data_IF_798602813783
#
_entry.id   IF_798602813783
#
_cell.length_a   1.000
_cell.length_b   1.000
_cell.length_c   1.000
_cell.angle_alpha   90.00
_cell.angle_beta   90.00
_cell.angle_gamma   90.00
#
_symmetry.space_group_name_H-M   'P 1'
#
loop_
_entity.id
_entity.type
_entity.pdbx_description
1 polymer ?
#
# COMPACT_ATOMS: atom_id res chain seq x y z
N UNK A 1 -14.18 -2.57 -4.63
CA UNK A 1 -13.74 -2.37 -5.39
C UNK A 1 -13.86 -4.21 -6.92
N UNK A 2 -14.08 -3.43 -7.94
CA UNK A 2 -14.20 -4.31 -8.79
C UNK A 2 -13.15 -4.89 -9.58
N UNK A 3 -11.64 -4.72 -9.31
CA UNK A 3 -10.54 -4.61 -9.65
C UNK A 3 -9.83 -6.16 -9.31
N UNK A 4 -9.42 -7.16 -10.17
CA UNK A 4 -9.01 -8.55 -9.77
C UNK A 4 -7.53 -8.02 -8.98
N UNK A 5 -7.58 -9.10 -7.69
CA UNK A 5 -5.83 -8.89 -7.03
C UNK A 5 -5.69 -10.57 -6.67
N UNK A 6 -4.99 -10.30 -6.28
CA UNK A 6 -4.10 -11.68 -5.53
C UNK A 6 -5.09 -12.21 -4.41
N UNK A 7 -4.41 -13.64 -4.37
CA UNK A 7 -5.05 -14.46 -3.11
C UNK A 7 -4.08 -14.11 -1.39
N UNK A 8 -4.48 -12.65 -0.69
CA UNK A 8 -3.61 -12.77 0.37
C UNK A 8 -3.56 -13.59 1.59
N UNK A 9 -2.40 -14.27 1.49
CA UNK A 9 -2.22 -14.72 3.01
C UNK A 9 -1.77 -13.92 4.20
N UNK A 10 -2.42 -13.93 5.14
CA UNK A 10 -2.42 -12.63 6.36
C UNK A 10 -1.71 -14.22 7.43
N UNK A 11 -0.79 -13.33 8.09
CA UNK A 11 -0.52 -13.83 9.68
C UNK A 11 -1.53 -13.65 10.40
N UNK A 12 -1.61 -14.13 11.58
CA UNK A 12 -2.70 -13.81 12.64
C UNK A 12 -3.37 -12.31 13.50
N UNK A 13 -1.65 -11.47 12.83
CA UNK A 13 -1.86 -10.07 13.96
C UNK A 13 -2.55 -9.21 12.88
N UNK A 14 -2.67 -9.62 11.43
CA UNK A 14 -2.79 -8.90 10.15
C UNK A 14 -2.22 -7.74 9.66
N UNK A 15 -0.73 -7.78 10.16
CA UNK A 15 0.03 -6.97 10.21
C UNK A 15 1.48 -7.47 9.41
N UNK A 16 1.15 -8.89 8.36
CA UNK A 16 2.20 -9.24 7.79
C UNK A 16 0.87 -10.04 6.85
N UNK A 17 1.33 -9.35 5.44
CA UNK A 17 0.44 -10.52 4.09
C UNK A 17 1.57 -10.66 3.20
N UNK A 18 1.06 -11.70 2.41
CA UNK A 18 1.65 -12.49 1.16
C UNK A 18 1.25 -13.05 0.18
N UNK A 19 1.66 -12.89 -1.05
CA UNK A 19 1.08 -12.87 -2.39
C UNK A 19 2.26 -13.03 -3.47
N UNK A 20 1.46 -13.77 -4.48
CA UNK A 20 2.44 -14.67 -5.72
C UNK A 20 2.08 -13.60 -6.63
N UNK A 21 2.89 -12.67 -7.18
CA UNK A 21 2.62 -11.56 -8.54
C UNK A 21 2.71 -12.93 -9.49
N UNK A 22 2.06 -13.04 -10.56
CA UNK A 22 2.00 -13.70 -11.64
C UNK A 22 2.10 -13.02 -12.87
N UNK A 23 3.23 -12.99 -13.72
CA UNK A 23 3.40 -12.25 -15.07
C UNK A 23 4.35 -12.50 -15.70
N UNK A 24 4.61 -11.27 -16.64
CA UNK A 24 5.78 -11.62 -17.65
C UNK A 24 6.64 -12.23 -17.81
N UNK A 25 7.38 -11.76 -16.50
CA UNK A 25 8.67 -12.17 -15.40
C UNK A 25 8.73 -13.44 -14.70
N UNK A 26 7.76 -14.11 -14.74
CA UNK A 26 7.00 -15.42 -13.80
C UNK A 26 6.84 -14.84 -12.64
N UNK A 27 6.70 -15.91 -11.52
CA UNK A 27 6.61 -15.77 -10.41
C UNK A 27 7.37 -14.73 -9.13
N UNK A 28 6.74 -14.04 -9.08
CA UNK A 28 7.35 -12.94 -7.33
C UNK A 28 6.47 -12.99 -6.36
N UNK A 29 7.15 -13.97 -5.39
CA UNK A 29 6.81 -13.70 -4.00
C UNK A 29 7.04 -12.19 -3.45
N UNK A 30 5.63 -11.30 -3.16
CA UNK A 30 5.89 -10.43 -2.71
C UNK A 30 5.45 -9.92 -0.67
N UNK A 31 5.51 -8.97 -0.57
CA UNK A 31 4.82 -8.52 0.44
C UNK A 31 4.98 -7.73 1.31
N UNK A 32 3.87 -7.79 1.86
CA UNK A 32 2.90 -6.26 2.91
C UNK A 32 3.28 -6.22 4.20
N UNK A 33 3.71 -5.21 4.48
CA UNK A 33 3.66 -4.92 5.93
C UNK A 33 3.07 -3.95 6.78
N UNK A 34 2.57 -3.57 7.84
CA UNK A 34 2.16 -2.75 8.34
C UNK A 34 3.07 -2.50 9.71
N UNK A 35 4.03 -1.46 10.13
CA UNK A 35 5.51 -1.51 10.86
C UNK A 35 5.00 0.02 11.42
N UNK A 36 5.01 -0.98 12.78
CA UNK A 36 4.40 0.57 13.90
C UNK A 36 5.61 1.81 13.47
N UNK A 37 5.13 3.14 13.92
CA UNK A 37 6.08 4.04 13.67
C UNK A 37 6.23 4.60 14.85
N UNK A 38 7.26 5.36 15.17
CA UNK A 38 7.08 6.48 16.68
C UNK A 38 6.00 6.89 17.25
N UNK A 39 5.06 7.09 16.33
CA UNK A 39 3.57 7.55 16.65
C UNK A 39 2.64 6.53 16.26
N UNK A 40 2.31 6.17 17.85
CA UNK A 40 1.55 5.38 17.73
C UNK A 40 -0.27 4.92 17.37
N UNK A 41 -0.32 6.08 17.31
CA UNK A 41 -1.60 6.37 15.91
C UNK A 41 -1.47 6.00 14.19
N UNK A 42 0.04 5.70 14.07
CA UNK A 42 0.27 5.53 12.67
C UNK A 42 1.22 4.17 12.40
N UNK A 43 0.84 3.65 11.39
CA UNK A 43 1.66 2.81 10.83
C UNK A 43 1.97 3.09 9.82
N UNK A 44 3.37 2.73 9.18
CA UNK A 44 4.07 2.58 7.71
C UNK A 44 3.72 1.40 7.17
N UNK A 45 3.14 1.31 6.15
CA UNK A 45 2.69 0.53 4.68
C UNK A 45 4.10 0.83 3.76
N UNK A 46 4.85 -0.78 4.31
CA UNK A 46 6.07 -1.37 3.57
C UNK A 46 5.28 -2.28 2.36
N UNK A 47 5.70 -2.19 1.70
CA UNK A 47 6.04 -3.16 0.37
C UNK A 47 7.24 -3.34 -0.25
N UNK A 48 7.40 -4.53 -0.94
CA UNK A 48 8.31 -4.47 -1.70
C UNK A 48 8.25 -6.50 -2.23
N UNK A 49 9.39 -6.81 -3.04
CA UNK A 49 9.88 -7.75 -3.44
C UNK A 49 10.16 -8.98 -2.27
N UNK A 50 9.82 -10.11 -1.91
CA UNK A 50 10.52 -10.92 -0.53
C UNK A 50 11.66 -11.58 -1.33
N UNK A 51 12.79 -11.19 -0.55
CA UNK A 51 14.49 -11.39 0.15
C UNK A 51 14.68 -12.55 0.53
N UNK A 52 14.62 -13.57 -0.17
CA UNK A 52 14.71 -15.24 0.39
C UNK A 52 16.30 -14.84 1.28
N UNK A 53 16.93 -14.43 1.31
CA UNK A 53 17.96 -14.26 2.04
C UNK A 53 18.43 -13.88 3.31
N UNK A 54 17.17 -12.00 3.09
CA UNK A 54 17.28 -11.73 4.28
C UNK A 54 15.45 -11.74 5.21
N UNK A 55 15.33 -12.78 4.10
CA UNK A 55 13.63 -13.11 4.79
C UNK A 55 12.80 -11.48 5.24
N UNK A 56 13.33 -10.21 4.42
CA UNK A 56 12.49 -9.07 4.41
C UNK A 56 12.24 -8.55 3.19
N UNK A 57 11.16 -7.03 3.63
CA UNK A 57 10.81 -6.36 1.74
C UNK A 57 12.40 -6.08 1.50
N UNK A 58 12.41 -6.31 0.03
CA UNK A 58 13.29 -5.30 -0.66
C UNK A 58 12.40 -4.65 -1.34
N UNK A 59 12.32 -3.36 -1.18
CA UNK A 59 11.37 -2.29 -1.66
C UNK A 59 12.24 -1.45 -2.98
N UNK A 60 12.75 -2.01 -3.05
CA UNK A 60 14.23 -1.28 -4.03
C UNK A 60 14.14 -2.39 -5.52
N UNK A 61 14.13 -3.28 -5.69
CA UNK A 61 13.47 -4.28 -6.60
C UNK A 61 12.13 -4.06 -7.62
N UNK A 62 12.74 -3.64 -8.39
CA UNK A 62 11.88 -3.43 -9.72
C UNK A 62 11.60 -4.47 -10.60
N UNK A 63 10.48 -4.92 -10.40
CA UNK A 63 10.28 -6.37 -10.64
C UNK A 63 9.82 -6.29 -12.35
N UNK A 64 8.97 -5.12 -12.42
CA UNK A 64 8.44 -4.79 -14.19
C UNK A 64 7.62 -6.28 -14.36
N UNK A 65 6.80 -7.11 -13.52
CA UNK A 65 6.12 -8.04 -14.16
C UNK A 65 5.36 -7.95 -15.14
N UNK A 66 4.52 -6.98 -15.42
CA UNK A 66 3.18 -6.63 -16.29
C UNK A 66 2.20 -6.28 -15.65
N UNK A 67 1.45 -6.64 -13.95
CA UNK A 67 0.57 -6.71 -12.98
C UNK A 67 0.26 -5.93 -12.25
N UNK A 68 1.00 -4.23 -12.59
CA UNK A 68 0.92 -3.57 -11.57
C UNK A 68 -0.78 -3.18 -11.06
N UNK A 69 -1.64 -3.43 -11.65
CA UNK A 69 -3.45 -3.01 -11.37
C UNK A 69 -3.58 -3.93 -10.20
N UNK A 70 -3.28 -5.35 -10.81
CA UNK A 70 -3.79 -6.11 -9.75
C UNK A 70 -2.85 -6.17 -8.79
N UNK A 71 -1.55 -5.96 -8.54
CA UNK A 71 -0.76 -5.65 -7.51
C UNK A 71 -1.31 -4.40 -6.77
N UNK A 72 -1.41 -3.00 -6.70
CA UNK A 72 -1.84 -1.68 -6.31
C UNK A 72 -3.55 -1.99 -5.67
N UNK A 73 -4.17 -3.12 -6.61
CA UNK A 73 -5.56 -3.45 -5.76
C UNK A 73 -5.43 -4.34 -4.70
N UNK A 74 -4.82 -5.40 -4.52
CA UNK A 74 -4.56 -6.59 -3.62
C UNK A 74 -3.62 -5.89 -2.57
N UNK A 75 -2.90 -4.40 -2.64
CA UNK A 75 -2.04 -3.56 -1.51
C UNK A 75 -3.15 -2.84 -1.25
N UNK A 76 -4.01 -1.90 -1.94
CA UNK A 76 -5.76 -1.33 -1.45
C UNK A 76 -6.50 -2.64 -0.42
N UNK A 77 -6.86 -3.89 -0.84
CA UNK A 77 -7.34 -5.46 -0.30
C UNK A 77 -6.26 -5.26 1.45
N UNK A 78 -5.07 -5.59 1.40
CA UNK A 78 -4.54 -5.75 2.49
C UNK A 78 -4.68 -4.44 3.26
N UNK A 79 -4.94 -3.34 2.86
CA UNK A 79 -5.06 -1.81 3.59
C UNK A 79 -6.67 -2.18 4.18
N UNK A 80 -8.01 -2.74 3.60
CA UNK A 80 -9.01 -2.92 3.75
C UNK A 80 -8.94 -3.85 5.19
N UNK A 81 -8.26 -5.28 4.95
CA UNK A 81 -8.41 -5.46 6.12
C UNK A 81 -7.45 -6.00 7.16
N UNK A 82 -6.63 -4.39 7.17
CA UNK A 82 -6.08 -4.58 7.82
C UNK A 82 -6.63 -3.54 9.05
N UNK A 83 -7.42 -2.69 8.58
CA UNK A 83 -8.24 -1.50 9.38
C UNK A 83 -9.36 -2.06 9.75
N UNK A 84 -10.01 -3.71 9.32
CA UNK A 84 -10.97 -4.35 10.35
C UNK A 84 -10.50 -4.52 11.41
N UNK A 85 -9.23 -4.89 12.02
CA UNK A 85 -8.58 -5.04 12.70
C UNK A 85 -8.00 -3.90 13.48
N UNK A 86 -7.55 -3.36 13.04
CA UNK A 86 -7.19 -1.50 13.41
C UNK A 86 -7.62 -0.51 13.02
N UNK A 87 -8.70 -0.41 13.41
CA UNK A 87 -9.85 0.99 12.82
C UNK A 87 -9.85 2.43 13.34
N UNK A 88 -8.88 2.33 13.91
CA UNK A 88 -8.77 4.10 14.54
C UNK A 88 -7.65 4.90 14.28
N UNK A 89 -6.63 3.90 13.35
CA UNK A 89 -5.56 4.15 13.29
C UNK A 89 -5.41 4.51 11.74
N UNK A 90 -3.63 5.57 11.78
CA UNK A 90 -3.65 5.86 10.50
C UNK A 90 -2.89 5.11 9.77
N UNK A 91 -2.47 4.59 8.61
CA UNK A 91 -1.79 3.93 7.66
C UNK A 91 -1.12 5.18 6.58
N UNK A 92 0.70 4.68 6.85
CA UNK A 92 1.25 6.23 6.14
C UNK A 92 1.79 5.38 4.60
N UNK A 93 1.93 5.90 3.38
CA UNK A 93 2.24 5.15 2.62
C UNK A 93 3.21 6.52 1.90
N UNK A 94 4.57 5.51 1.57
CA UNK A 94 5.63 6.63 0.50
C UNK A 94 6.77 5.62 0.04
N UNK A 95 6.92 5.90 -1.41
CA UNK A 95 7.84 4.99 -1.80
C UNK A 95 9.21 5.20 -1.77
N UNK A 96 10.17 4.40 -1.73
CA UNK A 96 11.71 4.66 -1.56
C UNK A 96 11.89 5.15 -2.66
N UNK A 97 11.51 5.75 -3.77
CA UNK A 97 12.33 6.48 -5.07
C UNK A 97 10.75 7.03 -5.65
N UNK A 98 11.03 8.28 -5.89
CA UNK A 98 9.91 8.73 -6.14
C UNK A 98 8.68 8.35 -7.40
N UNK A 99 9.25 7.35 -8.15
CA UNK A 99 8.81 6.91 -9.49
C UNK A 99 7.79 5.79 -8.49
N UNK A 100 7.98 5.26 -7.02
CA UNK A 100 7.27 4.32 -6.39
C UNK A 100 6.21 5.35 -5.85
N UNK A 101 6.31 6.72 -5.19
CA UNK A 101 5.35 7.62 -4.80
C UNK A 101 4.35 7.56 -5.74
N UNK A 102 4.99 7.87 -7.10
CA UNK A 102 4.15 8.22 -8.33
C UNK A 102 3.72 6.70 -8.39
N UNK A 103 3.83 5.98 -8.55
CA UNK A 103 2.87 4.60 -8.39
C UNK A 103 1.59 4.59 -7.68
N UNK A 104 2.02 4.79 -6.79
CA UNK A 104 0.74 4.92 -5.04
C UNK A 104 -0.59 6.02 -5.44
N UNK A 105 0.36 6.96 -5.63
CA UNK A 105 -0.40 7.99 -6.23
C UNK A 105 -1.21 7.55 -7.36
N UNK A 106 -0.71 7.30 -8.32
CA UNK A 106 -1.81 6.26 -9.46
C UNK A 106 -2.79 5.22 -8.85
N UNK A 107 -2.39 4.61 -8.44
CA UNK A 107 -3.15 3.56 -7.45
C UNK A 107 -4.47 4.27 -6.82
N UNK A 108 -4.39 5.30 -5.49
CA UNK A 108 -4.89 6.17 -4.89
C UNK A 108 -5.87 6.59 -6.01
N UNK A 109 -5.55 7.57 -7.12
CA UNK A 109 -6.08 8.48 -7.89
C UNK A 109 -7.36 7.35 -8.34
N UNK A 110 -6.57 6.34 -9.24
CA UNK A 110 -7.28 5.54 -9.81
C UNK A 110 -8.88 4.83 -8.96
N UNK A 111 -8.57 4.31 -8.23
CA UNK A 111 -9.68 4.03 -6.88
C UNK A 111 -10.22 4.97 -6.08
N UNK A 112 -9.98 6.07 -6.15
CA UNK A 112 -10.06 7.68 -5.77
C UNK A 112 -11.68 7.75 -5.25
N UNK A 113 -12.35 7.32 -5.78
CA UNK A 113 -13.92 7.55 -5.62
C UNK A 113 -14.64 6.52 -5.07
N UNK A 114 -13.97 5.32 -4.86
CA UNK A 114 -14.38 3.77 -4.28
C UNK A 114 -13.48 4.40 -3.02
N UNK A 115 -12.66 4.67 -2.81
CA UNK A 115 -11.74 5.02 -1.61
C UNK A 115 -12.10 6.00 -0.51
N UNK A 116 -13.00 7.27 -1.17
CA UNK A 116 -12.86 8.55 -0.57
C UNK A 116 -14.42 8.30 0.35
N UNK A 117 -15.28 6.95 -0.04
CA UNK A 117 -16.25 6.14 0.72
C UNK A 117 -15.83 5.91 1.96
N UNK A 118 -14.81 5.81 1.84
CA UNK A 118 -14.55 4.68 2.89
C UNK A 118 -13.35 4.88 3.84
N UNK A 119 -12.63 5.91 3.15
CA UNK A 119 -11.59 6.33 4.07
C UNK A 119 -11.40 8.11 3.48
N UNK A 120 -10.91 8.63 5.09
CA UNK A 120 -10.22 9.91 4.84
C UNK A 120 -8.83 10.02 3.83
N UNK A 121 -8.30 10.54 3.03
CA UNK A 121 -7.14 10.46 2.43
C UNK A 121 -6.34 12.01 2.00
N UNK A 122 -5.14 11.52 2.82
CA UNK A 122 -4.19 13.10 2.52
C UNK A 122 -3.09 13.01 2.22
N UNK A 123 -2.55 13.48 1.30
CA UNK A 123 -1.66 13.52 0.62
C UNK A 123 0.11 14.76 1.37
N UNK A 124 0.94 14.33 1.72
CA UNK A 124 1.96 14.74 2.26
C UNK A 124 3.10 15.36 1.38
N UNK A 125 2.65 17.25 1.95
CA UNK A 125 3.72 17.88 1.13
C UNK A 125 4.63 18.77 2.06
N UNK A 126 6.21 18.15 1.90
CA UNK A 126 6.77 18.85 3.11
C UNK A 126 6.68 18.12 4.19
N UNK A 127 6.23 18.65 5.37
CA UNK A 127 5.88 18.25 6.39
C UNK A 127 4.54 18.44 6.59
N UNK A 128 3.81 18.96 5.70
CA UNK A 128 2.13 19.04 5.84
C UNK A 128 1.49 18.26 5.02
N UNK A 129 0.58 17.65 6.13
CA UNK A 129 -0.86 16.50 5.10
C UNK A 129 -1.95 17.44 4.99
N UNK A 130 -2.39 17.69 3.52
CA UNK A 130 -3.12 18.17 2.91
C UNK A 130 -4.41 17.16 2.60
N UNK A 131 -5.69 17.15 2.38
CA UNK A 131 -6.68 16.21 1.94
C UNK A 131 -6.33 16.43 0.38
N UNK A 132 -6.39 15.01 -0.05
CA UNK A 132 -5.81 14.29 -1.50
C UNK A 132 -6.58 14.85 -2.32
N UNK A 133 -5.71 15.54 -3.49
CA UNK A 133 -6.62 15.89 -4.76
C UNK A 133 -5.84 15.10 -5.63
N UNK A 134 -6.94 14.46 -6.64
CA UNK A 134 -6.14 14.19 -8.29
C UNK A 134 -5.17 14.79 -8.60
N UNK A 135 -4.02 14.75 -9.18
CA UNK A 135 -3.48 15.47 -9.99
C UNK A 135 -2.74 16.17 -9.73
N UNK A 136 -2.23 16.29 -7.92
CA UNK A 136 -1.34 16.81 -7.33
C UNK A 136 0.21 16.28 -7.14
N UNK A 137 0.89 16.45 -6.80
CA UNK A 137 2.08 15.47 -6.35
C UNK A 137 2.43 15.74 -5.06
N UNK A 138 2.91 15.00 -4.17
CA UNK A 138 3.02 14.90 -3.18
C UNK A 138 3.97 13.67 -2.50
N UNK A 139 4.75 13.80 -1.50
CA UNK A 139 5.78 12.79 -1.10
C UNK A 139 5.78 12.03 -0.43
N UNK A 140 4.09 11.99 0.15
CA UNK A 140 3.09 10.45 0.57
C UNK A 140 2.30 10.50 0.93
N UNK A 141 1.37 9.78 1.74
CA UNK A 141 0.00 9.39 1.82
C UNK A 141 -0.31 8.61 2.88
N UNK A 142 -1.26 9.08 3.30
CA UNK A 142 -1.93 8.89 4.81
C UNK A 142 -3.18 7.95 4.63
N UNK A 143 -3.73 7.56 5.04
CA UNK A 143 -5.42 6.82 4.94
C UNK A 143 -5.76 6.73 6.02
N UNK A 144 -6.95 6.97 6.62
CA UNK A 144 -7.45 6.53 7.97
C UNK A 144 -9.30 6.28 7.94
N UNK A 145 -9.62 5.06 8.12
CA UNK A 145 -10.88 4.27 8.23
C UNK A 145 -11.98 4.73 8.47
N UNK A 146 -13.03 5.41 7.54
CA UNK A 146 -14.20 5.49 8.24
C UNK A 146 -15.20 4.47 8.39
N UNK A 147 -15.84 4.47 9.94
CA UNK A 147 -17.05 3.59 10.05
C UNK A 147 -18.18 4.35 10.08
#
# INVERSE_FOLDING_TARGET
MKAEKYHLKAESKFTRFEFISEGSKGTIRKLIEFQETTNPDVFNLAFGDFNPQTFEIDDLAVSDNGDTEKVLATIVNAVYTFFNQYPDIFVYATGSTRARTRLYRMGISRFYDEMKKDFYLYGQIGDDFVEFQIGIEYDGFLAQRKF
#
